data_IF_681640823405
#
_entry.id   IF_681640823405
#
_cell.length_a   1.000
_cell.length_b   1.000
_cell.length_c   1.000
_cell.angle_alpha   90.00
_cell.angle_beta   90.00
_cell.angle_gamma   90.00
#
_symmetry.space_group_name_H-M   'P 1'
#
loop_
_entity.id
_entity.type
_entity.pdbx_description
1 polymer ?
#
# COMPACT_ATOMS: atom_id res chain seq x y z
N UNK A 1 -4.71 9.15 18.65
CA UNK A 1 -4.05 10.14 18.37
C UNK A 1 -4.36 9.75 16.97
N UNK A 2 -4.95 10.93 15.92
CA UNK A 2 -5.12 11.24 14.73
C UNK A 2 -3.60 10.67 14.14
N UNK A 3 -3.80 9.16 13.38
CA UNK A 3 -2.07 8.98 12.72
C UNK A 3 -2.17 9.68 11.17
N UNK A 4 -3.69 9.68 10.72
CA UNK A 4 -2.82 10.73 9.05
C UNK A 4 -4.38 11.69 9.20
N UNK A 5 -3.78 12.69 8.85
CA UNK A 5 -5.63 14.24 8.80
C UNK A 5 -5.03 14.39 7.51
N UNK A 6 -6.37 14.64 7.02
CA UNK A 6 -6.33 14.96 5.61
C UNK A 6 -7.72 16.08 5.42
N UNK A 7 -7.18 17.31 5.24
CA UNK A 7 -7.36 18.82 5.91
C UNK A 7 -7.49 19.62 4.59
N UNK A 8 -8.93 19.77 4.34
CA UNK A 8 -9.27 20.55 3.14
C UNK A 8 -8.80 20.38 1.44
N UNK A 9 -9.23 18.91 1.81
CA UNK A 9 -8.18 18.49 -0.30
C UNK A 9 -8.35 19.04 -0.76
N UNK A 10 -8.15 19.67 -1.98
CA UNK A 10 -8.79 19.65 -3.29
C UNK A 10 -7.94 19.43 -4.00
N UNK A 11 -8.62 18.47 -5.19
CA UNK A 11 -7.90 18.24 -6.84
C UNK A 11 -8.24 18.57 -7.86
N UNK A 12 -7.79 18.96 -8.66
CA UNK A 12 -8.40 19.14 -10.09
C UNK A 12 -7.65 18.72 -11.38
N UNK A 13 -7.94 17.78 -12.26
CA UNK A 13 -7.50 17.83 -13.54
C UNK A 13 -7.80 18.12 -14.59
N UNK A 14 -7.54 19.25 -15.28
CA UNK A 14 -8.45 20.32 -16.07
C UNK A 14 -9.82 20.63 -15.77
N UNK A 15 -11.01 19.73 -16.26
CA UNK A 15 -12.30 20.37 -16.33
C UNK A 15 -12.72 19.12 -15.31
N UNK A 16 -12.19 18.45 -14.59
CA UNK A 16 -12.49 17.89 -13.40
C UNK A 16 -12.20 17.69 -12.13
N UNK A 17 -13.29 18.20 -11.62
CA UNK A 17 -12.46 18.05 -9.99
C UNK A 17 -12.71 16.48 -9.10
N UNK A 18 -11.64 16.22 -9.03
CA UNK A 18 -11.46 14.74 -8.34
C UNK A 18 -12.28 14.65 -6.97
N UNK A 19 -11.27 15.51 -6.50
CA UNK A 19 -11.66 15.66 -4.93
C UNK A 19 -11.70 17.49 -4.50
N UNK A 20 -12.54 17.81 -3.61
CA UNK A 20 -13.81 18.89 -3.51
C UNK A 20 -13.84 18.84 -2.19
N UNK A 21 -12.75 19.97 -1.45
CA UNK A 21 -12.94 20.49 -0.17
C UNK A 21 -12.60 18.93 1.08
N UNK A 22 -12.37 17.44 0.50
CA UNK A 22 -12.47 16.73 1.60
C UNK A 22 -11.53 16.87 2.96
N UNK A 23 -12.33 16.80 4.20
CA UNK A 23 -11.53 16.60 5.05
C UNK A 23 -11.93 15.45 6.20
N UNK A 24 -11.14 14.88 6.97
CA UNK A 24 -11.31 13.54 7.56
C UNK A 24 -9.60 12.93 8.22
N UNK A 25 -9.99 12.48 9.18
CA UNK A 25 -9.00 11.99 10.09
C UNK A 25 -9.15 10.31 9.99
N UNK A 26 -7.89 9.69 10.48
CA UNK A 26 -7.97 7.86 10.42
C UNK A 26 -6.72 7.78 11.72
N UNK A 27 -7.46 7.24 12.85
CA UNK A 27 -6.80 6.94 14.17
C UNK A 27 -5.87 6.03 13.68
N UNK A 28 -4.80 5.76 14.41
CA UNK A 28 -3.79 4.95 14.72
C UNK A 28 -4.24 3.40 15.21
N UNK A 29 -4.08 2.72 14.41
CA UNK A 29 -4.34 0.77 15.28
C UNK A 29 -5.92 0.44 14.68
N UNK A 30 -6.10 1.08 13.16
CA UNK A 30 -7.34 0.26 12.69
C UNK A 30 -7.76 0.11 11.27
N UNK A 31 -8.72 -0.47 10.35
CA UNK A 31 -8.56 -1.05 9.60
C UNK A 31 -9.50 -0.04 8.98
N UNK A 32 -9.15 0.32 7.54
CA UNK A 32 -10.36 1.26 7.30
C UNK A 32 -10.73 1.17 5.46
N UNK A 33 -11.57 0.97 4.96
CA UNK A 33 -12.51 0.48 3.95
C UNK A 33 -12.77 2.11 3.12
N UNK A 34 -12.03 2.32 2.06
CA UNK A 34 -12.48 3.13 0.82
C UNK A 34 -13.44 2.84 0.24
N UNK A 35 -15.04 3.09 0.16
CA UNK A 35 -16.00 2.62 -0.47
C UNK A 35 -16.62 3.94 -1.66
N UNK A 36 -16.54 3.91 -2.63
CA UNK A 36 -17.51 4.40 -4.01
C UNK A 36 -17.10 3.92 -5.21
N UNK A 37 -17.79 4.50 -6.16
CA UNK A 37 -17.77 4.09 -7.26
C UNK A 37 -16.35 4.91 -8.10
N UNK A 38 -16.27 3.45 -9.10
CA UNK A 38 -14.94 4.27 -9.87
C UNK A 38 -14.87 5.82 -10.61
N UNK A 39 -14.04 6.33 -10.60
CA UNK A 39 -13.92 8.11 -10.63
C UNK A 39 -13.92 8.41 -9.30
N UNK A 40 -14.76 7.84 -8.22
CA UNK A 40 -15.04 8.69 -7.07
C UNK A 40 -13.18 9.43 -6.26
N UNK A 41 -12.63 9.52 -7.21
CA UNK A 41 -11.31 9.82 -6.08
C UNK A 41 -10.50 9.33 -5.86
N UNK A 42 -10.66 7.92 -5.16
CA UNK A 42 -10.11 7.54 -4.10
C UNK A 42 -9.17 7.13 -4.48
N UNK A 43 -7.91 6.45 -5.52
CA UNK A 43 -6.82 6.37 -6.32
C UNK A 43 -6.04 7.93 -6.43
N UNK A 44 -6.74 8.78 -6.57
CA UNK A 44 -6.43 10.20 -6.40
C UNK A 44 -5.94 10.45 -4.82
N UNK A 45 -7.02 10.33 -4.14
CA UNK A 45 -6.46 10.54 -2.47
C UNK A 45 -5.64 9.87 -1.82
N UNK A 46 -5.39 8.35 -2.54
CA UNK A 46 -4.21 7.36 -1.85
C UNK A 46 -2.90 8.15 -2.77
N UNK A 47 -2.46 8.18 -3.71
CA UNK A 47 -1.58 8.67 -4.35
C UNK A 47 -1.25 10.12 -3.46
N UNK A 48 -1.88 11.19 -2.94
CA UNK A 48 -1.99 12.48 -2.32
C UNK A 48 -1.23 11.95 -1.10
N UNK A 49 -1.69 11.14 -0.04
CA UNK A 49 -1.63 10.52 0.94
C UNK A 49 0.13 10.13 0.69
N UNK A 50 0.49 9.06 -0.38
CA UNK A 50 1.38 8.25 -0.92
C UNK A 50 2.58 9.42 -1.33
N UNK A 51 2.00 10.63 -1.08
CA UNK A 51 3.02 11.88 -2.02
C UNK A 51 3.53 11.43 -3.45
N UNK A 52 2.73 10.84 -4.19
CA UNK A 52 3.12 10.68 -5.54
C UNK A 52 2.54 11.56 -6.56
N UNK A 53 1.16 12.45 -5.53
CA UNK A 53 1.01 13.82 -6.71
C UNK A 53 0.21 14.79 -5.60
N UNK A 54 0.71 16.12 -6.24
CA UNK A 54 0.58 16.76 -5.09
C UNK A 54 -1.54 17.64 -5.14
N UNK A 55 -1.84 17.80 -4.10
CA UNK A 55 -2.70 18.30 -3.88
C UNK A 55 -2.55 19.89 -4.49
N UNK A 56 -3.85 20.58 -4.91
CA UNK A 56 -3.82 22.01 -5.49
C UNK A 56 -4.54 22.48 -4.02
N UNK A 57 -5.34 22.40 -3.11
CA UNK A 57 -5.21 22.98 -2.04
C UNK A 57 -5.08 22.01 -0.81
N UNK A 58 -5.20 22.36 0.56
CA UNK A 58 -5.11 21.36 1.71
C UNK A 58 -3.60 21.03 1.82
N UNK A 59 -4.04 19.94 2.62
CA UNK A 59 -2.39 19.41 3.62
C UNK A 59 -2.99 17.90 3.89
N UNK A 60 -2.29 16.84 3.81
CA UNK A 60 -1.78 15.86 4.55
C UNK A 60 -0.55 16.37 5.94
N UNK A 61 -1.23 15.47 6.87
CA UNK A 61 -0.43 15.26 8.06
C UNK A 61 -0.50 13.73 8.41
N UNK A 62 0.54 13.26 8.86
CA UNK A 62 1.05 12.07 8.97
C UNK A 62 1.52 12.28 10.63
N UNK A 63 1.45 11.95 11.68
CA UNK A 63 1.44 11.83 13.02
C UNK A 63 1.58 13.31 13.34
N UNK A 64 0.95 13.88 12.67
CA UNK A 64 0.80 15.87 12.85
C UNK A 64 1.81 16.72 12.07
N UNK A 65 2.46 15.92 11.51
CA UNK A 65 3.81 16.41 10.80
C UNK A 65 3.35 16.41 9.01
N UNK A 66 3.33 17.67 8.09
CA UNK A 66 3.10 17.67 6.67
C UNK A 66 3.87 16.63 6.03
N UNK A 67 3.00 16.11 5.02
CA UNK A 67 3.79 14.71 4.12
C UNK A 67 4.54 15.42 3.33
N UNK A 68 3.93 16.48 2.72
CA UNK A 68 4.60 16.86 1.03
C UNK A 68 5.50 16.92 1.39
N UNK A 69 6.39 16.36 0.24
CA UNK A 69 7.78 16.47 0.48
C UNK A 69 8.79 16.01 1.62
N UNK A 70 8.25 15.48 2.49
CA UNK A 70 9.16 14.91 3.83
C UNK A 70 9.49 13.61 4.24
N UNK A 71 10.82 12.80 3.48
CA UNK A 71 11.05 11.63 3.38
C UNK A 71 11.05 11.09 4.76
N UNK A 72 11.44 11.58 5.75
CA UNK A 72 10.91 10.95 7.59
C UNK A 72 9.58 10.56 7.37
N UNK A 73 8.53 11.21 6.84
CA UNK A 73 7.31 11.20 7.16
C UNK A 73 6.89 9.64 6.17
N UNK A 74 7.28 9.92 4.77
CA UNK A 74 7.31 8.98 4.11
C UNK A 74 7.94 7.57 4.06
N UNK A 75 8.71 7.42 4.70
CA UNK A 75 9.55 6.14 5.38
C UNK A 75 8.40 5.56 6.43
N UNK A 76 7.25 5.98 6.82
CA UNK A 76 6.44 5.36 7.78
C UNK A 76 5.19 5.17 6.62
N UNK A 77 5.47 4.73 5.85
CA UNK A 77 4.31 4.60 4.21
C UNK A 77 4.47 3.77 3.77
N UNK A 78 3.75 2.36 3.62
CA UNK A 78 3.76 2.22 2.22
C UNK A 78 2.37 1.98 1.73
N UNK A 79 2.19 1.92 0.31
CA UNK A 79 0.98 2.49 -0.50
C UNK A 79 1.60 0.87 -1.64
N UNK A 80 0.82 0.24 -1.37
CA UNK A 80 0.69 -1.11 -2.53
C UNK A 80 -0.48 -0.18 -3.57
N UNK A 81 0.36 -0.33 -5.15
CA UNK A 81 -0.80 -0.21 -6.10
C UNK A 81 -0.74 -0.91 -7.29
N UNK A 82 -1.65 -0.76 -8.34
CA UNK A 82 -1.74 -1.72 -9.45
C UNK A 82 -0.25 -1.79 -10.08
N UNK A 83 0.35 0.00 -10.25
CA UNK A 83 1.33 0.25 -11.12
C UNK A 83 2.55 -0.83 -10.68
N UNK A 84 2.73 -0.88 -11.74
CA UNK A 84 4.27 -2.32 -12.13
C UNK A 84 5.38 -1.32 -12.33
N UNK A 85 5.86 -0.89 -10.20
CA UNK A 85 6.85 -0.72 -10.47
C UNK A 85 8.03 -1.16 -10.15
N UNK A 86 8.16 -2.48 -10.41
CA UNK A 86 8.94 -4.06 -10.12
C UNK A 86 9.84 -4.29 -11.65
N UNK A 87 10.80 -4.36 -11.68
CA UNK A 87 11.69 -5.08 -12.59
C UNK A 87 11.24 -6.18 -13.06
N UNK A 88 10.95 -5.98 -14.43
CA UNK A 88 9.91 -7.25 -15.05
C UNK A 88 10.90 -8.45 -15.41
N UNK A 89 12.47 -8.62 -15.36
CA UNK A 89 13.57 -9.84 -15.76
C UNK A 89 13.96 -10.17 -14.05
N UNK A 90 13.70 -9.28 -12.73
CA UNK A 90 14.07 -10.04 -11.56
C UNK A 90 13.28 -11.13 -11.70
N UNK A 91 13.96 -11.99 -10.36
CA UNK A 91 13.37 -13.46 -9.68
C UNK A 91 12.66 -12.63 -8.55
N UNK A 92 11.42 -13.17 -8.44
CA UNK A 92 10.49 -12.88 -6.99
C UNK A 92 11.77 -13.12 -5.85
N UNK A 93 12.68 -13.87 -5.52
CA UNK A 93 13.35 -13.72 -4.49
C UNK A 93 14.69 -12.90 -4.76
N UNK A 94 14.85 -12.35 -5.75
CA UNK A 94 15.92 -11.20 -5.85
C UNK A 94 15.37 -9.97 -5.59
N UNK A 95 13.60 -9.15 -5.80
CA UNK A 95 13.08 -8.51 -5.36
C UNK A 95 13.22 -8.16 -3.94
N UNK A 96 12.70 -9.49 -3.50
CA UNK A 96 12.97 -9.58 -1.70
C UNK A 96 13.98 -9.15 -1.11
N UNK A 97 14.95 -9.37 -1.73
CA UNK A 97 16.80 -9.61 -0.96
C UNK A 97 16.88 -7.39 -1.32
N UNK A 98 16.22 -7.07 -2.83
CA UNK A 98 16.13 -5.77 -3.06
C UNK A 98 15.85 -4.89 -1.90
N UNK A 99 14.70 -5.34 -1.99
CA UNK A 99 13.53 -4.68 -0.30
C UNK A 99 14.77 -4.87 0.39
N UNK A 100 14.50 -5.82 1.08
CA UNK A 100 15.63 -5.97 2.14
C UNK A 100 16.56 -4.89 2.48
N UNK A 101 17.51 -4.69 1.61
CA UNK A 101 18.42 -3.56 1.32
C UNK A 101 18.27 -2.34 1.33
N UNK A 102 16.83 -1.88 0.99
CA UNK A 102 16.33 -0.70 1.12
C UNK A 102 15.31 -0.36 2.29
N UNK A 103 14.73 -1.01 2.82
CA UNK A 103 13.66 -0.86 3.66
C UNK A 103 14.68 -1.72 4.83
N UNK A 104 15.60 -1.39 6.03
CA UNK A 104 15.79 -1.55 7.15
C UNK A 104 14.82 -2.59 7.99
N UNK A 105 13.28 -2.56 7.65
CA UNK A 105 12.02 -2.76 8.79
C UNK A 105 11.51 -3.66 8.06
N UNK A 106 11.98 -4.77 6.59
CA UNK A 106 11.84 -5.56 5.52
C UNK A 106 11.83 -7.13 6.58
N UNK A 107 11.11 -7.66 6.97
CA UNK A 107 11.45 -8.93 7.27
C UNK A 107 11.39 -10.39 6.01
N UNK A 108 12.63 -10.43 5.48
CA UNK A 108 13.02 -11.30 4.75
C UNK A 108 12.33 -12.59 4.66
N UNK A 109 12.43 -13.30 6.29
CA UNK A 109 12.36 -14.58 6.14
C UNK A 109 10.35 -14.51 6.50
N UNK A 110 9.46 -14.01 6.72
CA UNK A 110 8.16 -13.78 6.42
C UNK A 110 8.11 -13.79 5.24
N UNK A 111 8.67 -12.22 4.12
CA UNK A 111 8.73 -12.55 3.05
C UNK A 111 8.73 -14.29 2.12
N UNK A 112 9.44 -15.06 2.94
CA UNK A 112 10.03 -16.21 2.68
C UNK A 112 8.51 -17.32 2.73
N UNK A 113 8.26 -17.11 4.06
CA UNK A 113 7.21 -18.09 4.40
C UNK A 113 6.21 -17.48 3.98
N UNK A 114 5.77 -16.45 3.74
CA UNK A 114 4.01 -16.24 2.76
C UNK A 114 3.95 -16.41 1.57
N UNK A 115 5.60 -16.66 1.09
CA UNK A 115 5.39 -16.88 -0.59
C UNK A 115 5.11 -18.65 -0.60
N UNK A 116 5.02 -19.53 0.62
CA UNK A 116 5.30 -20.87 0.41
C UNK A 116 3.70 -20.95 0.66
N UNK A 117 2.94 -19.77 1.64
CA UNK A 117 1.93 -20.35 2.48
C UNK A 117 0.99 -19.59 1.10
N UNK A 118 1.24 -18.82 -0.06
CA UNK A 118 0.54 -18.23 -1.64
C UNK A 118 0.96 -19.32 -2.61
N UNK A 119 1.60 -20.28 -2.33
CA UNK A 119 2.22 -20.81 -3.60
C UNK A 119 3.25 -20.30 -4.65
N UNK A 120 3.52 -19.12 -4.40
CA UNK A 120 4.44 -18.12 -5.13
C UNK A 120 5.88 -18.42 -5.10
N UNK A 121 6.09 -19.09 -6.63
CA UNK A 121 7.04 -19.64 -6.98
C UNK A 121 8.47 -18.60 -7.26
N UNK A 122 9.46 -18.37 -5.82
CA UNK A 122 10.71 -17.41 -5.97
C UNK A 122 11.30 -16.80 -6.66
N UNK A 123 11.23 -18.78 -7.63
CA UNK A 123 12.98 -18.43 -8.63
C UNK A 123 11.93 -18.06 -9.69
N UNK A 124 11.01 -17.82 -10.23
CA UNK A 124 10.11 -16.89 -11.33
C UNK A 124 10.41 -15.89 -11.50
N UNK A 125 10.61 -15.35 -12.66
CA UNK A 125 10.73 -13.87 -12.88
C UNK A 125 9.76 -12.82 -12.70
N UNK A 126 9.45 -11.63 -12.51
CA UNK A 126 8.15 -11.42 -11.85
C UNK A 126 7.31 -11.27 -13.33
N UNK A 127 7.93 -10.84 -14.61
CA UNK A 127 7.42 -11.11 -15.83
C UNK A 127 6.62 -12.41 -16.50
N UNK A 128 6.91 -13.04 -15.60
CA UNK A 128 6.23 -14.55 -16.16
C UNK A 128 5.47 -15.21 -14.90
N UNK A 129 4.97 -13.89 -13.99
CA UNK A 129 3.98 -14.50 -12.97
C UNK A 129 2.44 -14.16 -13.97
N UNK A 130 1.47 -15.05 -13.52
CA UNK A 130 0.22 -14.48 -13.52
C UNK A 130 -0.57 -12.75 -13.09
N UNK A 131 -1.22 -12.44 -13.67
CA UNK A 131 -1.69 -10.85 -12.75
C UNK A 131 -2.01 -11.27 -11.28
N UNK A 132 -2.66 -12.29 -11.29
CA UNK A 132 -3.23 -12.50 -9.66
C UNK A 132 -1.61 -13.02 -8.88
N UNK A 133 -0.48 -13.39 -9.31
CA UNK A 133 0.79 -13.87 -8.92
C UNK A 133 1.25 -12.56 -8.59
N UNK A 134 1.48 -11.88 -9.91
CA UNK A 134 1.84 -10.69 -9.37
C UNK A 134 1.35 -9.72 -8.02
N UNK A 135 0.08 -9.85 -7.82
CA UNK A 135 -0.62 -9.54 -6.95
C UNK A 135 0.05 -9.94 -5.36
N UNK A 136 -0.42 -11.09 -5.30
CA UNK A 136 0.36 -11.87 -4.39
C UNK A 136 1.62 -11.29 -4.26
N UNK A 137 2.65 -11.19 -4.94
CA UNK A 137 3.87 -10.87 -4.68
C UNK A 137 3.81 -9.41 -4.00
N UNK A 138 3.34 -8.76 -4.85
CA UNK A 138 2.74 -6.94 -4.22
C UNK A 138 2.09 -7.52 -2.54
N UNK A 139 1.79 -8.30 -2.25
CA UNK A 139 1.04 -8.32 -1.46
C UNK A 139 1.69 -8.66 -0.11
N UNK A 140 2.54 -9.55 -0.30
CA UNK A 140 3.91 -10.34 0.26
C UNK A 140 4.81 -9.09 0.49
N UNK A 141 5.48 -8.75 -0.29
CA UNK A 141 5.89 -7.49 0.35
C UNK A 141 5.48 -6.16 1.18
N UNK A 142 4.10 -6.38 0.96
CA UNK A 142 3.64 -5.37 2.14
C UNK A 142 3.37 -5.80 3.59
N UNK A 143 2.74 -6.55 3.41
CA UNK A 143 2.67 -7.38 4.95
C UNK A 143 4.18 -7.72 5.21
N UNK A 144 5.22 -7.84 4.66
CA UNK A 144 6.60 -8.28 5.28
C UNK A 144 7.55 -7.06 5.78
N UNK A 145 6.56 -5.68 5.05
CA UNK A 145 7.06 -4.10 5.65
C UNK A 145 6.84 -4.30 6.86
N UNK A 146 7.48 -3.59 8.02
CA UNK A 146 7.35 -2.89 9.54
C UNK A 146 7.05 -1.65 9.48
N UNK A 147 6.34 -1.35 8.90
CA UNK A 147 5.68 0.22 8.79
C UNK A 147 4.41 0.71 9.64
N UNK A 148 4.30 1.94 9.96
CA UNK A 148 3.40 1.59 10.83
C UNK A 148 2.04 2.02 10.10
N UNK A 149 2.23 2.54 8.98
CA UNK A 149 0.98 2.81 7.82
C UNK A 149 1.09 2.01 6.87
N UNK A 150 -0.20 1.19 6.22
CA UNK A 150 -0.18 0.30 5.20
C UNK A 150 -1.54 0.63 3.72
N UNK A 151 -1.19 0.97 2.99
CA UNK A 151 -2.36 1.46 2.31
C UNK A 151 -1.87 0.33 1.07
N UNK A 152 -3.64 0.01 0.75
CA UNK A 152 -3.46 -1.33 -0.32
C UNK A 152 -4.50 -0.41 -1.89
N UNK A 153 -4.30 -0.48 -2.50
CA UNK A 153 -4.81 -0.07 -3.36
C UNK A 153 -5.43 -1.21 -4.77
N UNK A 154 -7.00 -1.91 -4.62
CA UNK A 154 -7.46 -2.58 -4.48
C UNK A 154 -6.32 -4.04 -4.44
N UNK A 155 -6.06 -4.15 -3.37
CA UNK A 155 -5.16 -5.65 -3.53
C UNK A 155 -5.94 -6.61 -3.93
N UNK A 156 -7.29 -6.77 -3.83
CA UNK A 156 -7.53 -8.78 -4.42
C UNK A 156 -7.86 -8.34 -5.98
N UNK A 157 -7.65 -7.63 -6.19
CA UNK A 157 -7.74 -7.49 -8.22
C UNK A 157 -7.03 -8.80 -8.68
N UNK A 158 -7.52 -9.33 -9.54
CA UNK A 158 -7.01 -10.64 -9.93
C UNK A 158 -6.75 -12.14 -9.07
N UNK A 159 -7.38 -12.05 -7.92
CA UNK A 159 -7.07 -12.89 -6.68
C UNK A 159 -8.32 -13.56 -6.75
N UNK A 160 -7.92 -15.14 -6.83
CA UNK A 160 -8.74 -15.91 -6.90
C UNK A 160 -9.75 -16.11 -5.07
N UNK A 161 -10.75 -16.96 -5.40
CA UNK A 161 -11.40 -16.94 -3.85
C UNK A 161 -10.79 -17.28 -2.23
N UNK A 162 -9.70 -18.29 -3.03
CA UNK A 162 -9.06 -19.21 -1.82
C UNK A 162 -7.82 -17.66 -1.38
N UNK A 163 -7.09 -17.40 -2.31
CA UNK A 163 -6.39 -16.12 -1.81
C UNK A 163 -6.61 -15.27 -1.54
N UNK A 164 -7.99 -14.24 -1.79
CA UNK A 164 -8.87 -13.52 -0.88
C UNK A 164 -8.60 -13.84 0.16
N UNK A 165 -9.38 -15.11 0.52
CA UNK A 165 -9.76 -15.78 1.99
C UNK A 165 -8.07 -15.77 2.99
N UNK A 166 -7.25 -16.38 2.20
CA UNK A 166 -6.11 -16.24 3.08
C UNK A 166 -5.60 -14.78 3.36
N UNK A 167 -5.43 -13.59 1.80
CA UNK A 167 -5.23 -12.30 2.40
C UNK A 167 -5.74 -11.31 3.88
N UNK A 168 -7.06 -11.99 3.56
CA UNK A 168 -7.84 -10.93 4.16
C UNK A 168 -7.59 -11.97 5.83
N UNK A 169 -7.42 -12.69 6.04
CA UNK A 169 -6.98 -13.62 7.15
C UNK A 169 -5.69 -13.30 7.82
N UNK A 170 -4.87 -13.43 6.92
CA UNK A 170 -3.61 -12.74 7.48
C UNK A 170 -3.20 -11.10 8.11
N UNK A 171 -4.38 -10.49 7.11
CA UNK A 171 -4.40 -8.85 7.22
C UNK A 171 -5.26 -8.56 8.61
N UNK A 172 -6.07 -9.73 9.30
CA UNK A 172 -6.52 -9.41 10.63
C UNK A 172 -5.61 -9.59 11.30
N UNK A 173 -4.79 -10.89 11.24
CA UNK A 173 -4.07 -11.27 11.81
C UNK A 173 -3.02 -10.61 12.34
N UNK A 174 -2.43 -9.67 11.07
CA UNK A 174 -1.18 -8.69 11.19
C UNK A 174 -1.68 -7.54 12.39
N UNK A 175 -3.37 -7.07 11.99
CA UNK A 175 -3.71 -5.98 12.61
C UNK A 175 -3.93 -6.57 14.13
N UNK A 176 -4.26 -7.77 14.47
CA UNK A 176 -4.17 -8.22 15.93
C UNK A 176 -2.83 -7.82 16.73
N UNK A 177 -1.74 -8.54 15.58
CA UNK A 177 -0.71 -8.64 16.61
C UNK A 177 0.64 -7.16 16.26
N UNK A 178 0.39 -6.38 15.53
CA UNK A 178 1.03 -5.09 15.46
C UNK A 178 -0.32 -4.08 15.40
N UNK A 179 0.25 -2.16 16.09
CA UNK A 179 -0.34 -1.15 16.24
C UNK A 179 0.29 -0.71 14.30
N UNK A 180 -0.99 -1.04 13.42
CA UNK A 180 -0.67 -0.77 12.55
C UNK A 180 -2.28 0.18 11.94
N UNK A 181 -1.58 0.90 10.85
CA UNK A 181 -3.19 1.27 10.21
C UNK A 181 -3.09 1.34 8.91
#
# INVERSE_FOLDING_TARGET
>A
MNAIQIKNITKRYKDVTALDDISFSFEFGRIYGFLGRNGAGKSTLINIIANRIFADQGEVLIDGIPAKENMGVHEKIFCMSEADLYDRDLKVKDHFKWTNRFYNDFDLDKAFELSKKFNLDINKRFKALSKGYQSIFKLIIALSLNVPYVIFDEPVLGLDANHRELFYSLLLKEFENNERT
#
